data_IF_692521774612
#
_entry.id   IF_692521774612
#
_cell.length_a   1.000
_cell.length_b   1.000
_cell.length_c   1.000
_cell.angle_alpha   90.00
_cell.angle_beta   90.00
_cell.angle_gamma   90.00
#
_symmetry.space_group_name_H-M   'P 1'
#
loop_
_entity.id
_entity.type
_entity.pdbx_description
1 polymer ?
#
# COMPACT_ATOMS: atom_id res chain seq x y z
N UNK A 1 8.49 3.41 17.07
CA UNK A 1 9.56 2.60 18.17
C UNK A 1 8.99 1.01 17.74
N UNK A 2 7.87 0.69 17.16
CA UNK A 2 7.37 -0.02 16.72
C UNK A 2 8.16 -0.90 15.77
N UNK A 3 8.94 -0.36 14.64
CA UNK A 3 9.47 -0.58 13.42
C UNK A 3 11.18 -0.62 14.25
N UNK A 4 11.59 -0.23 14.91
CA UNK A 4 13.00 -0.33 15.54
C UNK A 4 13.09 -1.62 16.24
N UNK A 5 12.19 -2.12 16.79
CA UNK A 5 11.73 -2.95 18.04
C UNK A 5 11.70 -4.18 17.06
N UNK A 6 10.66 -4.24 16.19
CA UNK A 6 10.59 -5.64 15.15
C UNK A 6 12.04 -5.83 14.39
N UNK A 7 12.58 -4.67 13.80
CA UNK A 7 13.99 -4.84 13.36
C UNK A 7 15.12 -5.51 14.11
N UNK A 8 15.37 -4.99 15.53
CA UNK A 8 16.13 -5.68 16.70
C UNK A 8 15.92 -7.31 16.57
N UNK A 9 14.73 -7.29 16.97
CA UNK A 9 13.97 -9.06 16.75
C UNK A 9 14.85 -10.05 15.63
N UNK A 10 14.21 -9.17 14.48
CA UNK A 10 14.75 -10.05 13.28
C UNK A 10 16.22 -10.61 13.60
N UNK A 11 16.89 -9.21 14.04
CA UNK A 11 18.28 -9.37 13.93
C UNK A 11 18.78 -10.66 15.48
N UNK A 12 18.08 -10.17 16.33
CA UNK A 12 18.15 -11.19 17.17
C UNK A 12 18.00 -13.02 16.82
N UNK A 13 16.92 -13.47 15.72
CA UNK A 13 16.94 -14.40 15.73
C UNK A 13 18.17 -14.92 14.28
N UNK A 14 19.35 -14.13 14.12
CA UNK A 14 20.28 -14.50 13.63
C UNK A 14 20.24 -13.95 12.10
N UNK A 15 19.21 -13.01 11.60
CA UNK A 15 18.83 -12.54 10.22
C UNK A 15 19.09 -11.57 9.71
N UNK A 16 19.66 -11.32 8.55
CA UNK A 16 19.78 -9.56 8.64
C UNK A 16 18.12 -9.31 8.58
N UNK A 17 18.15 -7.58 8.66
CA UNK A 17 17.20 -7.12 8.60
C UNK A 17 17.29 -5.58 8.77
N UNK A 18 16.67 -4.69 7.15
CA UNK A 18 16.65 -3.36 6.94
C UNK A 18 15.41 -2.71 6.97
N UNK A 19 15.31 -2.06 7.72
CA UNK A 19 13.98 -0.99 7.68
C UNK A 19 14.09 -0.13 6.70
N UNK A 20 13.22 -0.59 5.42
CA UNK A 20 12.76 0.02 4.29
C UNK A 20 11.43 1.44 4.33
N UNK A 21 10.69 1.39 5.55
CA UNK A 21 10.45 2.52 5.30
C UNK A 21 10.35 3.81 4.96
N UNK A 22 9.31 4.44 3.80
CA UNK A 22 9.72 5.58 2.90
C UNK A 22 10.64 5.64 2.00
N UNK A 23 11.36 4.17 2.23
CA UNK A 23 12.30 3.71 0.99
C UNK A 23 12.07 3.30 -0.05
N UNK A 24 10.85 2.19 0.21
CA UNK A 24 10.14 0.83 -0.47
C UNK A 24 8.62 2.04 -1.16
N UNK A 25 8.26 1.54 -2.33
CA UNK A 25 7.04 1.85 -3.12
C UNK A 25 5.96 0.95 -2.11
N UNK A 26 5.27 1.60 -1.39
CA UNK A 26 4.20 1.23 -0.31
C UNK A 26 3.17 0.62 -0.65
N UNK A 27 2.45 1.42 -1.31
CA UNK A 27 1.02 0.85 -1.99
C UNK A 27 1.54 -0.54 -2.59
N UNK A 28 2.46 -0.91 -4.09
CA UNK A 28 2.55 -2.13 -4.89
C UNK A 28 2.94 -2.96 -3.48
N UNK A 29 3.55 -2.71 -2.74
CA UNK A 29 4.08 -3.86 -1.41
C UNK A 29 2.76 -4.01 -0.84
N UNK A 30 1.64 -2.97 -0.54
CA UNK A 30 0.54 -3.73 0.34
C UNK A 30 -0.46 -4.13 -0.59
N UNK A 31 -0.26 -4.00 -1.86
CA UNK A 31 -1.06 -4.80 -3.02
C UNK A 31 -0.40 -6.06 -3.13
N UNK A 32 0.40 -6.58 -3.17
CA UNK A 32 1.70 -7.60 -3.30
C UNK A 32 1.11 -8.62 -1.95
N UNK A 33 1.08 -7.72 -1.26
CA UNK A 33 1.54 -8.46 0.46
C UNK A 33 0.09 -9.16 0.93
N UNK A 34 -1.47 -8.26 0.03
CA UNK A 34 -2.24 -9.06 0.63
C UNK A 34 -2.96 -7.62 1.42
N UNK A 35 -2.33 -6.82 2.08
CA UNK A 35 -3.02 -5.68 2.84
C UNK A 35 -4.17 -4.89 2.56
N UNK A 36 -3.95 -4.64 1.63
CA UNK A 36 -4.90 -3.98 0.61
C UNK A 36 -5.33 -3.60 -0.82
N UNK A 37 -6.38 -3.42 -1.14
CA UNK A 37 -6.49 -3.19 -2.75
C UNK A 37 -6.36 -1.61 -3.11
N UNK A 38 -5.39 -1.21 -4.73
CA UNK A 38 -4.94 0.00 -4.76
C UNK A 38 -6.64 0.65 -5.73
N UNK A 39 -6.73 1.98 -5.19
CA UNK A 39 -7.89 2.79 -5.06
C UNK A 39 -7.67 3.89 -6.32
N UNK A 40 -8.89 4.61 -6.40
CA UNK A 40 -8.76 6.03 -7.01
C UNK A 40 -7.66 7.26 -6.78
N UNK A 41 -7.28 7.32 -5.38
CA UNK A 41 -6.83 7.97 -5.10
C UNK A 41 -4.95 7.81 -4.79
N UNK A 42 -5.12 6.71 -5.97
CA UNK A 42 -3.56 6.15 -5.21
C UNK A 42 -3.12 5.47 -4.29
N UNK A 43 -2.85 6.57 -3.38
CA UNK A 43 -2.46 6.37 -1.97
C UNK A 43 -2.98 7.12 -0.98
N UNK A 44 -3.32 6.21 0.29
CA UNK A 44 -3.06 4.96 0.83
C UNK A 44 -4.04 3.91 0.10
N UNK A 45 -2.99 2.66 -0.11
CA UNK A 45 -3.97 1.13 -0.94
C UNK A 45 -5.58 1.34 0.88
N UNK A 46 -6.74 0.63 -0.26
CA UNK A 46 -7.80 0.57 1.14
C UNK A 46 -7.56 -0.53 1.24
N UNK A 47 -7.55 -0.82 2.71
CA UNK A 47 -7.61 -1.74 3.42
C UNK A 47 -9.43 -2.29 3.66
N UNK A 48 -9.71 -3.43 3.58
CA UNK A 48 -10.99 -3.98 3.91
C UNK A 48 -11.64 -3.42 5.71
N UNK A 49 -10.89 -3.68 6.42
CA UNK A 49 -11.31 -2.76 7.33
C UNK A 49 -11.20 -1.62 8.04
N UNK A 50 -10.19 -0.83 7.66
CA UNK A 50 -9.80 0.62 8.16
C UNK A 50 -10.06 1.63 6.87
N UNK A 51 -10.73 1.08 5.49
CA UNK A 51 -10.70 1.82 4.77
C UNK A 51 -8.95 2.69 4.42
N UNK A 52 -8.90 4.03 3.88
CA UNK A 52 -8.00 4.50 3.45
C UNK A 52 -7.22 5.02 4.63
N UNK A 53 -7.46 4.80 5.74
CA UNK A 53 -7.07 5.60 6.94
C UNK A 53 -6.00 4.54 7.96
N UNK A 54 -5.18 3.06 6.94
CA UNK A 54 -4.09 2.27 7.41
C UNK A 54 -3.07 3.26 7.23
N UNK A 55 -2.53 3.36 8.37
CA UNK A 55 -0.85 3.90 7.90
C UNK A 55 0.45 2.79 7.96
N UNK A 56 -0.04 1.52 7.86
CA UNK A 56 0.72 -0.06 7.83
C UNK A 56 1.14 -0.01 6.74
N UNK A 57 0.88 0.85 5.51
CA UNK A 57 0.79 0.56 3.95
C UNK A 57 2.94 0.67 3.77
N UNK A 58 3.13 1.64 4.42
CA UNK A 58 4.44 2.09 4.11
C UNK A 58 5.56 1.44 5.30
N UNK A 59 5.47 0.51 5.74
CA UNK A 59 6.26 -0.14 7.19
C UNK A 59 6.58 -1.55 6.17
N UNK A 60 7.88 -1.61 5.89
CA UNK A 60 8.69 -2.72 5.22
C UNK A 60 10.11 -3.18 5.63
N UNK A 61 10.08 -4.25 5.93
CA UNK A 61 11.60 -5.02 6.05
C UNK A 61 11.81 -5.32 4.98
N UNK A 62 13.07 -5.21 4.46
CA UNK A 62 13.66 -6.06 3.72
C UNK A 62 14.76 -7.15 4.80
N UNK A 63 14.56 -8.34 4.82
CA UNK A 63 15.14 -9.64 5.36
C UNK A 63 15.17 -11.02 4.63
N UNK A 64 16.53 -11.64 5.10
CA UNK A 64 16.63 -13.04 4.75
C UNK A 64 16.14 -13.92 5.38
N UNK A 65 15.53 -13.32 6.44
CA UNK A 65 14.75 -14.53 7.29
C UNK A 65 13.46 -15.13 6.28
N UNK A 66 13.46 -16.54 6.57
CA UNK A 66 12.34 -17.37 4.85
C UNK A 66 11.08 -17.12 5.95
N UNK A 67 10.70 -16.55 5.21
CA UNK A 67 9.03 -16.30 5.35
C UNK A 67 8.41 -16.59 4.43
N UNK A 68 6.73 -17.87 4.77
CA UNK A 68 5.82 -17.97 3.57
C UNK A 68 5.29 -16.41 3.65
N UNK A 69 5.36 -16.69 1.45
CA UNK A 69 4.52 -14.97 1.16
C UNK A 69 2.85 -15.33 1.32
N UNK A 70 2.36 -14.45 1.55
CA UNK A 70 1.15 -13.68 1.53
C UNK A 70 0.78 -13.36 0.19
N UNK A 71 -0.60 -13.94 0.05
CA UNK A 71 -1.42 -13.81 -1.30
C UNK A 71 -2.10 -12.53 -1.25
N UNK A 72 -2.18 -11.75 -2.77
CA UNK A 72 -3.18 -10.63 -2.83
C UNK A 72 -4.39 -10.92 -2.27
N UNK A 73 -5.35 -9.09 -1.86
CA UNK A 73 -7.06 -9.84 -1.89
C UNK A 73 -7.33 -9.33 -3.12
N UNK A 74 -8.63 -9.53 -3.16
CA UNK A 74 -10.29 -8.73 -3.93
C UNK A 74 -11.16 -8.99 -2.84
N UNK A 75 -11.56 -8.01 -2.46
CA UNK A 75 -12.87 -7.61 -1.72
C UNK A 75 -13.28 -6.48 -2.97
N UNK A 76 -13.05 -5.88 -4.11
CA UNK A 76 -13.60 -5.59 -5.09
C UNK A 76 -13.74 -3.83 -4.87
N UNK A 77 -12.47 -3.62 -4.34
CA UNK A 77 -12.41 -2.14 -4.18
C UNK A 77 -12.20 -1.37 -5.38
N UNK A 78 -11.30 -2.52 -6.47
CA UNK A 78 -10.78 -1.36 -7.58
C UNK A 78 -12.23 -0.98 -8.38
N UNK A 79 -12.46 -2.18 -8.44
CA UNK A 79 -14.69 -1.99 -9.16
C UNK A 79 -15.27 -1.09 -8.43
N UNK A 80 -15.32 -1.02 -7.22
CA UNK A 80 -16.11 -0.03 -6.76
C UNK A 80 -15.28 1.78 -7.00
N UNK A 81 -14.34 1.54 -7.25
CA UNK A 81 -13.83 2.72 -7.55
C UNK A 81 -13.70 3.24 -9.44
N UNK A 82 -14.48 2.48 -9.89
CA UNK A 82 -14.81 2.61 -11.06
C UNK A 82 -16.02 4.22 -11.28
N UNK A 83 -16.74 3.35 -10.06
CA UNK A 83 -18.12 4.01 -10.12
C UNK A 83 -18.48 5.30 -9.41
N UNK A 84 -17.78 5.59 -8.17
CA UNK A 84 -17.44 6.21 -7.29
C UNK A 84 -17.21 7.68 -7.29
N UNK A 85 -15.74 7.94 -7.37
CA UNK A 85 -15.36 9.06 -8.01
C UNK A 85 -15.03 10.40 -6.71
N UNK A 86 -15.46 9.69 -5.60
CA UNK A 86 -15.90 10.84 -4.57
C UNK A 86 -14.92 11.25 -4.06
N UNK A 87 -14.21 10.54 -4.22
CA UNK A 87 -12.41 11.69 -3.58
C UNK A 87 -11.99 12.43 -4.76
N UNK A 88 -12.00 12.19 -5.83
CA UNK A 88 -12.12 12.86 -7.10
C UNK A 88 -12.64 14.41 -7.06
N UNK A 89 -13.90 14.35 -6.60
CA UNK A 89 -15.05 15.16 -6.53
C UNK A 89 -14.64 16.10 -5.19
N UNK A 90 -14.06 15.57 -4.45
CA UNK A 90 -13.86 16.36 -3.09
C UNK A 90 -12.43 16.62 -3.18
N UNK A 91 -11.51 16.86 -3.93
CA UNK A 91 -10.44 16.71 -3.87
C UNK A 91 -10.29 18.83 -4.21
N UNK A 92 -9.93 19.25 -3.37
CA UNK A 92 -9.58 20.74 -3.23
C UNK A 92 -8.62 21.23 -4.22
N UNK A 93 -7.85 20.62 -4.97
CA UNK A 93 -6.80 20.55 -5.92
C UNK A 93 -6.98 19.84 -7.24
N UNK A 94 -8.03 19.44 -7.18
CA UNK A 94 -8.30 18.53 -8.46
C UNK A 94 -6.93 17.41 -9.45
N UNK A 95 -6.43 16.93 -8.40
CA UNK A 95 -5.57 16.53 -8.76
C UNK A 95 -5.86 14.71 -8.82
N UNK A 96 -7.09 14.43 -8.55
CA UNK A 96 -7.07 12.53 -8.22
C UNK A 96 -8.22 12.57 -9.94
N UNK A 97 -7.71 12.06 -10.87
CA UNK A 97 -8.57 11.29 -12.12
C UNK A 97 -9.68 10.94 -11.92
N UNK A 98 -10.68 11.72 -12.53
CA UNK A 98 -11.92 11.06 -12.57
C UNK A 98 -12.20 9.88 -13.83
N UNK A 99 -11.15 9.43 -14.87
CA UNK A 99 -11.39 8.86 -16.19
C UNK A 99 -11.37 7.01 -15.64
N UNK A 100 -11.08 6.14 -16.28
CA UNK A 100 -10.58 4.78 -16.68
C UNK A 100 -9.22 5.20 -16.26
N UNK A 101 -8.42 3.52 -15.76
CA UNK A 101 -7.07 3.85 -15.78
C UNK A 101 -6.64 3.38 -16.67
N UNK A 102 -5.47 4.19 -16.61
CA UNK A 102 -4.31 3.86 -18.29
C UNK A 102 -3.09 3.82 -17.75
N UNK A 103 -2.31 3.26 -18.62
CA UNK A 103 -0.98 2.54 -18.60
C UNK A 103 0.01 4.24 -19.00
N UNK A 104 -0.75 5.08 -19.69
CA UNK A 104 -0.26 6.61 -20.21
C UNK A 104 -0.51 7.49 -18.71
N UNK A 105 0.63 8.26 -18.38
CA UNK A 105 0.76 9.06 -17.49
C UNK A 105 0.01 10.38 -18.30
N UNK A 106 -1.37 10.72 -17.96
CA UNK A 106 -1.66 11.52 -18.48
C UNK A 106 -0.64 13.28 -18.76
N UNK A 107 0.04 13.58 -17.59
CA UNK A 107 1.17 14.71 -17.05
C UNK A 107 2.69 14.58 -18.40
N UNK A 108 2.72 13.27 -18.65
CA UNK A 108 4.05 12.88 -19.35
C UNK A 108 4.22 13.53 -20.77
#
# INVERSE_FOLDING_TARGET
>A
KMMCHMQEFIRGLGYDCLNMSGLCFSNPLSAITGLGEHGRMSSPTIHPKNGTTNRANGWAFLTDLPISPTKPIDFGAYKFCETCGICADSCPFGIIQKGPSTWENPDA
#
